data_IF_492812156932
#
_entry.id   IF_492812156932
#
_cell.length_a   1.000
_cell.length_b   1.000
_cell.length_c   1.000
_cell.angle_alpha   90.00
_cell.angle_beta   90.00
_cell.angle_gamma   90.00
#
_symmetry.space_group_name_H-M   'P 1'
#
loop_
_entity.id
_entity.type
_entity.pdbx_description
1 polymer ?
#
# COMPACT_ATOMS: atom_id res chain seq x y z
N UNK A 1 -5.21 20.79 -31.74
CA UNK A 1 -6.68 20.59 -31.14
C UNK A 1 -7.06 19.56 -31.40
N UNK A 2 -6.41 18.75 -32.95
CA UNK A 2 -7.08 18.06 -33.38
C UNK A 2 -5.68 16.11 -32.94
N UNK A 3 -5.13 16.71 -32.03
CA UNK A 3 -4.23 15.62 -31.21
C UNK A 3 -5.28 15.10 -29.51
N UNK A 4 -6.23 15.99 -29.55
CA UNK A 4 -6.41 15.44 -28.15
C UNK A 4 -8.11 15.39 -27.99
N UNK A 5 -8.37 15.16 -29.53
CA UNK A 5 -9.71 14.70 -29.67
C UNK A 5 -10.16 13.19 -29.54
N UNK A 6 -9.39 12.17 -29.55
CA UNK A 6 -10.06 11.09 -28.92
C UNK A 6 -10.11 10.97 -27.37
N UNK A 7 -9.35 12.04 -26.72
CA UNK A 7 -9.68 11.87 -25.15
C UNK A 7 -11.03 12.80 -24.64
N UNK A 8 -10.92 13.62 -25.59
CA UNK A 8 -12.11 14.79 -25.46
C UNK A 8 -13.79 13.71 -25.98
N UNK A 9 -13.91 12.71 -26.61
CA UNK A 9 -14.87 12.37 -27.61
C UNK A 9 -15.50 11.08 -26.29
N UNK A 10 -14.82 10.10 -25.19
CA UNK A 10 -14.68 9.97 -24.42
C UNK A 10 -14.84 9.95 -22.79
N UNK A 11 -14.72 11.72 -22.55
CA UNK A 11 -14.61 12.02 -21.26
C UNK A 11 -16.11 13.04 -21.07
N UNK A 12 -16.68 12.30 -19.91
CA UNK A 12 -17.77 11.83 -19.05
C UNK A 12 -17.78 12.96 -18.11
N UNK A 13 -16.72 13.94 -17.41
CA UNK A 13 -16.70 14.70 -16.43
C UNK A 13 -15.02 16.04 -16.75
N UNK A 14 -15.73 17.28 -16.62
CA UNK A 14 -14.73 18.40 -16.33
C UNK A 14 -13.55 18.10 -15.81
N UNK A 15 -13.25 16.38 -15.08
CA UNK A 15 -11.96 16.76 -13.88
C UNK A 15 -11.23 15.64 -14.97
N UNK A 16 -11.70 14.56 -15.51
CA UNK A 16 -10.98 14.00 -16.33
C UNK A 16 -10.52 14.69 -17.37
N UNK A 17 -11.39 15.62 -17.82
CA UNK A 17 -10.06 16.32 -19.00
C UNK A 17 -8.59 17.05 -18.49
N UNK A 18 -9.14 17.36 -17.19
CA UNK A 18 -7.96 18.09 -16.82
C UNK A 18 -6.95 17.78 -16.15
N UNK A 19 -7.46 16.19 -15.84
CA UNK A 19 -5.88 15.36 -15.39
C UNK A 19 -5.59 14.48 -17.12
N UNK A 20 -6.32 14.28 -18.25
CA UNK A 20 -5.99 14.32 -18.99
C UNK A 20 -4.72 15.09 -19.76
N UNK A 21 -4.95 16.39 -19.60
CA UNK A 21 -4.18 17.41 -19.79
C UNK A 21 -3.10 17.54 -19.14
N UNK A 22 -3.21 17.74 -17.81
CA UNK A 22 -1.85 17.35 -17.14
C UNK A 22 -1.37 16.28 -17.36
N UNK A 23 -1.63 15.11 -18.05
CA UNK A 23 -1.09 13.48 -18.11
C UNK A 23 -0.03 14.23 -19.42
N UNK A 24 -0.65 15.01 -20.35
CA UNK A 24 -0.46 15.56 -21.39
C UNK A 24 0.76 16.89 -21.32
N UNK A 25 1.21 17.06 -20.33
CA UNK A 25 2.36 18.14 -19.82
C UNK A 25 1.37 19.77 -19.88
N UNK A 26 -0.08 19.60 -20.31
CA UNK A 26 -0.67 20.94 -19.66
C UNK A 26 -0.95 21.63 -17.87
N UNK A 27 0.08 22.83 -17.94
CA UNK A 27 0.05 22.98 -16.64
C UNK A 27 -0.80 24.49 -16.35
N UNK A 28 -0.98 25.27 -15.25
CA UNK A 28 -1.52 26.01 -15.27
C UNK A 28 -1.16 27.39 -16.81
N UNK A 29 -0.03 27.33 -16.49
CA UNK A 29 0.75 28.23 -17.20
C UNK A 29 0.67 28.08 -18.54
N UNK A 30 0.78 26.95 -18.92
CA UNK A 30 0.11 26.62 -20.39
C UNK A 30 -1.03 26.57 -20.55
N UNK A 31 -1.96 26.53 -19.71
CA UNK A 31 -3.54 27.17 -19.98
C UNK A 31 -4.02 28.31 -19.96
N UNK A 32 -2.64 28.87 -19.14
CA UNK A 32 -3.00 30.83 -18.97
C UNK A 32 -2.70 31.25 -21.08
N UNK A 33 -1.48 30.38 -21.53
CA UNK A 33 -1.76 31.06 -22.75
C UNK A 33 -3.17 30.48 -23.70
N UNK A 34 -3.41 29.77 -23.65
CA UNK A 34 -5.08 29.65 -24.26
C UNK A 34 -6.10 30.45 -23.66
N UNK A 35 -5.79 31.82 -23.00
CA UNK A 35 -6.34 32.50 -22.16
C UNK A 35 -7.37 32.09 -21.34
N UNK A 36 -6.85 31.06 -20.98
CA UNK A 36 -8.14 30.36 -19.32
C UNK A 36 -6.99 30.60 -18.14
N UNK A 37 -7.62 30.72 -16.93
CA UNK A 37 -7.04 31.15 -16.24
C UNK A 37 -6.44 29.84 -15.16
N UNK A 38 -6.80 28.53 -15.33
CA UNK A 38 -6.38 27.36 -15.07
C UNK A 38 -6.80 26.04 -15.72
N UNK A 39 -6.14 24.63 -15.64
CA UNK A 39 -6.10 23.87 -16.48
C UNK A 39 -7.44 23.17 -16.27
N UNK A 40 -8.14 23.81 -15.18
CA UNK A 40 -9.74 23.88 -14.62
C UNK A 40 -10.44 23.96 -15.82
N UNK A 41 -10.51 25.23 -15.65
CA UNK A 41 -11.26 26.42 -16.35
C UNK A 41 -11.30 25.95 -17.84
N UNK A 42 -10.36 25.63 -18.44
CA UNK A 42 -9.37 24.65 -19.53
C UNK A 42 -10.60 23.77 -19.95
N UNK A 43 -10.47 22.81 -19.10
CA UNK A 43 -11.07 21.48 -19.45
C UNK A 43 -12.57 21.94 -18.91
N UNK A 44 -13.51 22.83 -18.04
CA UNK A 44 -14.46 23.06 -18.28
C UNK A 44 -15.20 23.48 -19.34
N UNK A 45 -14.11 24.38 -19.78
CA UNK A 45 -14.91 25.27 -21.45
C UNK A 45 -14.54 23.53 -22.75
N UNK A 46 -13.60 23.06 -22.46
CA UNK A 46 -13.50 22.04 -23.46
C UNK A 46 -14.91 20.73 -22.80
N UNK A 47 -15.01 20.48 -22.27
CA UNK A 47 -16.14 19.42 -21.28
C UNK A 47 -17.61 20.69 -21.66
N UNK A 48 -17.75 21.62 -21.74
CA UNK A 48 -19.05 22.47 -21.89
C UNK A 48 -19.28 22.49 -23.75
N UNK A 49 -17.84 22.26 -24.34
CA UNK A 49 -18.48 22.61 -25.98
C UNK A 49 -18.43 21.41 -26.45
N UNK A 50 -18.01 19.81 -25.76
CA UNK A 50 -18.33 18.94 -26.06
C UNK A 50 -19.83 18.49 -25.68
N UNK A 51 -20.60 18.85 -24.30
CA UNK A 51 -21.69 18.80 -24.28
C UNK A 51 -23.00 19.22 -24.66
N UNK A 52 -22.45 20.20 -24.95
CA UNK A 52 -23.60 21.14 -26.23
C UNK A 52 -23.52 20.34 -27.51
N UNK A 53 -22.26 19.60 -28.28
CA UNK A 53 -22.73 19.24 -29.08
C UNK A 53 -23.17 17.88 -29.06
N UNK A 54 -22.78 16.92 -27.82
CA UNK A 54 -23.63 15.75 -27.65
C UNK A 54 -25.27 16.11 -27.50
N UNK A 55 -25.61 17.18 -26.97
CA UNK A 55 -27.36 17.29 -26.52
C UNK A 55 -27.69 18.29 -27.82
N UNK A 56 -26.79 18.36 -28.81
CA UNK A 56 -27.80 18.21 -30.19
C UNK A 56 -27.81 17.06 -31.05
N UNK A 57 -27.47 16.04 -31.00
CA UNK A 57 -27.38 14.41 -31.21
C UNK A 57 -27.85 13.82 -30.62
N UNK A 58 -29.35 14.05 -29.37
CA UNK A 58 -29.72 12.61 -29.10
C UNK A 58 -29.71 12.84 -27.33
N UNK A 59 -30.98 13.10 -26.77
CA UNK A 59 -31.79 12.63 -25.31
C UNK A 59 -30.87 11.49 -24.44
N UNK A 60 -29.65 11.81 -24.18
CA UNK A 60 -29.19 10.14 -23.13
C UNK A 60 -29.68 10.39 -21.95
N UNK A 61 -30.30 8.61 -21.87
CA UNK A 61 -30.69 8.16 -20.57
C UNK A 61 -29.26 7.85 -19.72
N UNK A 62 -29.80 8.36 -18.53
CA UNK A 62 -29.07 8.21 -17.20
C UNK A 62 -28.61 6.59 -17.13
N UNK A 63 -27.36 6.80 -16.58
CA UNK A 63 -26.29 5.73 -16.51
C UNK A 63 -26.50 4.96 -15.11
N UNK A 64 -27.30 4.03 -14.37
CA UNK A 64 -27.32 3.54 -12.98
C UNK A 64 -26.05 3.87 -12.49
N UNK A 65 -26.00 4.77 -11.04
CA UNK A 65 -25.05 4.71 -10.53
C UNK A 65 -25.30 3.55 -9.23
N UNK A 66 -24.69 2.16 -9.40
CA UNK A 66 -25.23 1.47 -8.12
C UNK A 66 -24.12 1.58 -6.85
N UNK A 67 -25.39 1.79 -6.52
CA UNK A 67 -25.55 1.99 -5.22
C UNK A 67 -25.03 0.61 -3.96
N UNK A 68 -24.53 -0.36 -4.75
CA UNK A 68 -24.39 -1.69 -3.99
C UNK A 68 -22.63 -2.33 -3.74
N UNK A 69 -22.21 -1.45 -4.32
CA UNK A 69 -20.73 -1.81 -4.11
C UNK A 69 -20.20 -1.32 -3.19
N UNK A 70 -20.00 -0.08 -2.03
CA UNK A 70 -19.70 0.39 -1.23
C UNK A 70 -19.87 -0.55 -0.06
N UNK A 71 -21.06 -1.42 0.22
CA UNK A 71 -20.85 -1.70 1.22
C UNK A 71 -20.40 -3.23 1.29
N UNK A 72 -20.10 -3.63 0.59
CA UNK A 72 -19.71 -5.36 0.11
C UNK A 72 -18.00 -4.67 0.39
N UNK A 73 -17.69 -3.87 0.40
CA UNK A 73 -16.07 -4.18 0.93
C UNK A 73 -15.96 -3.75 2.21
N UNK A 74 -16.41 -3.70 3.09
CA UNK A 74 -15.98 -3.14 4.40
C UNK A 74 -16.60 -4.34 5.39
N UNK A 75 -17.20 -5.39 4.55
CA UNK A 75 -17.08 -6.78 5.19
C UNK A 75 -16.09 -7.72 4.89
N UNK A 76 -16.09 -7.25 3.23
CA UNK A 76 -14.59 -8.17 3.13
C UNK A 76 -13.04 -7.51 4.00
N UNK A 77 -13.29 -6.44 4.08
CA UNK A 77 -12.10 -6.26 4.54
C UNK A 77 -11.89 -6.42 6.11
N UNK A 78 -12.56 -6.47 6.84
CA UNK A 78 -12.98 -7.55 8.24
C UNK A 78 -12.16 -9.09 8.38
N UNK A 79 -12.58 -9.52 6.70
CA UNK A 79 -12.46 -10.93 6.41
C UNK A 79 -11.06 -11.66 6.53
N UNK A 80 -9.83 -10.73 6.53
CA UNK A 80 -8.62 -11.34 6.47
C UNK A 80 -8.10 -11.37 8.37
N UNK A 81 -8.92 -10.27 9.10
CA UNK A 81 -8.43 -10.22 10.04
C UNK A 81 -9.47 -11.57 11.10
N UNK A 82 -10.24 -11.81 10.77
CA UNK A 82 -10.86 -12.96 11.49
C UNK A 82 -10.12 -13.77 11.46
N UNK A 83 -10.03 -14.31 9.60
CA UNK A 83 -9.44 -15.69 9.48
C UNK A 83 -8.18 -15.73 9.82
N UNK A 84 -6.98 -14.70 10.10
CA UNK A 84 -6.09 -14.59 11.11
C UNK A 84 -6.54 -15.13 12.41
N UNK A 85 -6.91 -14.21 12.69
CA UNK A 85 -6.97 -14.57 14.02
C UNK A 85 -8.24 -16.47 14.74
N UNK A 86 -8.09 -16.62 13.16
CA UNK A 86 -8.56 -18.15 13.54
C UNK A 86 -7.70 -19.37 13.44
N UNK A 87 -6.87 -18.51 12.59
CA UNK A 87 -5.47 -19.54 12.40
C UNK A 87 -4.22 -19.40 13.69
N UNK A 88 -4.56 -18.32 14.21
CA UNK A 88 -3.74 -17.92 15.66
C UNK A 88 -4.20 -19.57 16.90
N UNK A 89 -5.21 -19.00 16.93
CA UNK A 89 -5.87 -20.11 17.97
C UNK A 89 -5.57 -21.45 17.44
N UNK A 90 -5.44 -21.79 15.91
CA UNK A 90 -5.75 -23.27 15.51
C UNK A 90 -4.02 -23.60 16.09
N UNK A 91 -2.91 -23.02 16.11
CA UNK A 91 -1.75 -22.93 15.68
C UNK A 91 -1.29 -22.66 17.14
N UNK A 92 -2.28 -22.05 18.38
CA UNK A 92 -2.25 -21.93 19.66
C UNK A 92 -2.65 -23.61 20.24
N UNK A 93 -3.56 -24.30 19.71
CA UNK A 93 -3.92 -25.26 20.20
C UNK A 93 -3.46 -26.46 20.16
N UNK A 94 -2.79 -26.49 18.56
CA UNK A 94 -1.76 -27.43 18.00
C UNK A 94 -0.42 -27.63 18.80
N UNK A 95 0.21 -28.91 18.98
CA UNK A 95 1.56 -29.31 19.50
C UNK A 95 2.55 -29.81 18.67
N UNK A 96 3.25 -29.31 17.93
CA UNK A 96 4.54 -30.60 17.29
C UNK A 96 4.11 -29.95 16.00
N UNK A 97 4.24 -30.99 14.62
CA UNK A 97 4.21 -31.13 13.24
C UNK A 97 2.79 -30.86 12.70
N UNK A 98 1.70 -31.25 13.81
CA UNK A 98 0.15 -30.21 13.31
C UNK A 98 0.23 -28.83 13.47
N UNK A 99 1.39 -28.40 14.35
CA UNK A 99 1.56 -27.23 14.40
C UNK A 99 1.84 -26.09 13.32
N UNK A 100 3.09 -27.13 12.35
CA UNK A 100 3.55 -26.36 11.13
C UNK A 100 2.81 -26.31 10.13
N UNK A 101 1.58 -27.44 10.08
CA UNK A 101 0.71 -27.59 9.13
C UNK A 101 -0.36 -26.80 9.11
N UNK A 102 -0.92 -26.08 10.63
CA UNK A 102 -1.94 -25.41 11.01
C UNK A 102 -1.48 -24.22 10.39
N UNK A 103 -0.48 -23.57 10.78
CA UNK A 103 0.27 -22.40 10.27
C UNK A 103 0.39 -22.40 8.68
N UNK A 104 0.73 -23.14 7.99
CA UNK A 104 0.68 -22.92 6.87
C UNK A 104 -0.92 -23.24 6.04
N UNK A 105 -1.96 -24.14 6.72
CA UNK A 105 -2.85 -23.76 6.24
C UNK A 105 -3.19 -22.16 6.50
N UNK A 106 -3.36 -21.80 7.65
CA UNK A 106 -4.19 -20.84 8.18
C UNK A 106 -2.99 -19.95 7.31
N UNK A 107 -1.77 -19.62 7.17
CA UNK A 107 -0.91 -18.35 6.55
C UNK A 107 -2.07 -18.67 4.89
N UNK A 108 -2.28 -19.88 4.12
CA UNK A 108 -3.02 -19.98 2.95
C UNK A 108 -4.13 -19.25 2.95
N UNK A 109 -4.94 -19.52 3.88
CA UNK A 109 -6.31 -19.00 4.05
C UNK A 109 -6.13 -17.21 4.15
N UNK A 110 -5.17 -17.00 5.07
CA UNK A 110 -5.05 -15.19 5.20
C UNK A 110 -4.43 -14.66 3.64
N UNK A 111 -3.64 -15.17 3.03
CA UNK A 111 -3.51 -14.79 1.67
C UNK A 111 -4.64 -14.92 1.02
N UNK A 112 -5.50 -15.46 0.98
CA UNK A 112 -6.35 -15.65 -0.21
C UNK A 112 -7.49 -14.94 0.19
N UNK A 113 -7.60 -14.24 1.58
CA UNK A 113 -8.98 -13.53 2.02
C UNK A 113 -8.15 -12.32 1.65
N UNK A 114 -6.96 -12.22 1.55
CA UNK A 114 -6.11 -10.92 1.61
C UNK A 114 -6.22 -10.40 -0.35
N UNK A 115 -6.41 -11.48 -0.45
CA UNK A 115 -6.26 -10.87 -2.36
C UNK A 115 -7.80 -10.72 -2.77
N UNK A 116 -8.81 -11.39 -1.92
CA UNK A 116 -10.17 -11.24 -1.97
C UNK A 116 -10.51 -9.74 -1.66
N UNK A 117 -10.42 -9.56 -0.65
CA UNK A 117 -10.44 -8.58 0.21
C UNK A 117 -9.70 -6.85 -0.94
N UNK A 118 -8.68 -7.05 -1.58
CA UNK A 118 -7.45 -6.34 -2.26
C UNK A 118 -7.99 -6.36 -3.42
N UNK A 119 -8.78 -7.29 -4.25
CA UNK A 119 -9.58 -7.42 -5.38
C UNK A 119 -10.54 -6.58 -5.75
N UNK A 120 -11.31 -6.57 -4.86
CA UNK A 120 -12.97 -6.23 -5.06
C UNK A 120 -13.12 -4.37 -3.86
N UNK A 121 -11.57 -3.94 -3.60
CA UNK A 121 -11.86 -3.06 -2.76
C UNK A 121 -11.02 -1.51 -3.66
N UNK A 122 -11.11 -0.50 -3.05
CA UNK A 122 -10.41 0.73 -3.48
C UNK A 122 -9.00 0.83 -3.70
N UNK A 123 -8.42 -0.19 -3.10
CA UNK A 123 -6.91 -0.55 -3.70
C UNK A 123 -6.10 -1.68 -4.80
N UNK A 124 -7.33 -1.89 -5.83
CA UNK A 124 -7.46 -2.73 -6.62
C UNK A 124 -6.14 -2.38 -7.25
N UNK A 125 -5.70 -3.50 -7.96
CA UNK A 125 -4.50 -3.33 -8.97
C UNK A 125 -4.76 -4.41 -10.27
N UNK A 126 -4.47 -3.68 -11.03
CA UNK A 126 -4.47 -4.93 -12.38
C UNK A 126 -3.63 -5.79 -12.23
N UNK A 127 -4.21 -7.21 -12.66
CA UNK A 127 -3.23 -8.49 -12.18
C UNK A 127 -1.98 -7.84 -13.09
N UNK A 128 -1.50 -7.58 -14.02
CA UNK A 128 -0.42 -7.50 -14.58
C UNK A 128 0.68 -6.85 -13.75
N UNK A 129 0.46 -5.54 -12.73
CA UNK A 129 0.62 -4.65 -11.79
C UNK A 129 1.05 -5.78 -10.78
N UNK A 130 0.39 -6.66 -10.55
CA UNK A 130 0.54 -7.68 -8.79
C UNK A 130 1.11 -8.57 -8.78
N UNK A 131 1.44 -8.53 -9.77
CA UNK A 131 2.50 -10.45 -10.21
C UNK A 131 3.59 -9.67 -9.54
N UNK A 132 4.43 -8.36 -9.88
CA UNK A 132 5.54 -8.25 -9.82
C UNK A 132 6.12 -7.90 -8.35
N UNK A 133 4.95 -7.08 -7.50
CA UNK A 133 4.99 -7.09 -6.35
C UNK A 133 4.73 -8.03 -5.46
N UNK A 134 4.20 -8.79 -5.82
CA UNK A 134 3.52 -9.93 -4.85
C UNK A 134 4.30 -11.06 -4.36
N UNK A 135 5.30 -10.94 -5.03
CA UNK A 135 6.51 -12.46 -4.66
C UNK A 135 7.23 -11.55 -3.55
N UNK A 136 7.69 -10.32 -3.56
CA UNK A 136 8.50 -9.86 -2.54
C UNK A 136 7.47 -9.41 -1.78
N UNK A 137 6.40 -8.79 -1.73
CA UNK A 137 5.67 -8.77 -0.23
C UNK A 137 5.52 -10.19 0.25
N UNK A 138 5.53 -11.43 -0.50
CA UNK A 138 5.02 -12.51 -0.02
C UNK A 138 6.20 -12.99 1.24
N UNK A 139 7.47 -12.75 0.34
CA UNK A 139 8.72 -12.96 1.31
C UNK A 139 8.94 -11.73 2.16
N UNK A 140 8.49 -10.68 2.16
CA UNK A 140 8.55 -9.58 3.95
C UNK A 140 7.74 -10.37 4.70
N UNK A 141 6.51 -11.25 4.05
CA UNK A 141 5.56 -11.22 5.23
C UNK A 141 6.27 -12.29 5.77
N UNK A 142 6.96 -13.29 4.81
CA UNK A 142 7.30 -14.52 5.92
C UNK A 142 8.38 -14.26 6.27
N UNK A 143 8.83 -13.07 6.09
CA UNK A 143 10.61 -12.69 6.77
C UNK A 143 9.87 -12.41 8.12
N UNK A 144 8.96 -11.47 8.31
CA UNK A 144 7.81 -10.79 9.63
C UNK A 144 7.39 -12.19 10.31
N UNK A 145 6.56 -12.93 9.67
CA UNK A 145 6.68 -14.24 10.53
C UNK A 145 7.68 -15.13 11.10
N UNK A 146 8.67 -15.29 10.49
CA UNK A 146 9.87 -16.20 10.55
C UNK A 146 11.13 -15.49 11.28
N UNK A 147 11.22 -14.52 10.59
CA UNK A 147 12.63 -13.72 9.99
C UNK A 147 13.18 -13.48 11.31
N UNK A 148 12.35 -12.99 12.25
CA UNK A 148 12.98 -12.13 13.65
C UNK A 148 13.01 -13.30 14.85
N UNK A 149 12.77 -14.25 14.72
CA UNK A 149 13.14 -15.29 15.35
C UNK A 149 14.25 -16.01 15.00
N UNK A 150 14.71 -16.55 13.59
CA UNK A 150 15.91 -16.74 12.82
C UNK A 150 17.23 -16.21 12.85
N UNK A 151 16.69 -14.72 13.04
CA UNK A 151 17.62 -13.77 13.36
C UNK A 151 18.03 -13.94 14.85
N UNK A 152 17.33 -14.01 15.69
CA UNK A 152 17.66 -14.20 16.97
C UNK A 152 18.63 -15.18 17.41
N UNK A 153 18.21 -16.58 17.08
CA UNK A 153 18.61 -18.28 17.21
C UNK A 153 19.69 -17.97 16.30
N UNK A 154 20.41 -17.36 14.95
CA UNK A 154 21.32 -16.81 14.36
C UNK A 154 22.62 -16.64 15.06
N UNK A 155 21.83 -15.32 16.07
CA UNK A 155 22.58 -14.78 16.71
C UNK A 155 23.33 -15.34 18.55
N UNK A 156 22.24 -16.30 18.61
CA UNK A 156 22.82 -17.02 20.21
C UNK A 156 23.45 -18.31 19.39
N UNK A 157 24.05 -18.68 18.28
CA UNK A 157 24.88 -19.93 18.18
C UNK A 157 24.31 -20.76 17.42
N UNK A 158 22.92 -20.47 16.93
CA UNK A 158 22.48 -21.45 16.01
C UNK A 158 20.81 -21.59 15.82
N UNK A 159 20.05 -22.16 15.09
CA UNK A 159 18.90 -22.69 15.91
C UNK A 159 18.69 -23.69 15.78
N UNK A 160 18.92 -23.93 17.49
CA UNK A 160 18.86 -25.16 17.93
C UNK A 160 17.23 -25.25 18.50
N UNK A 161 16.01 -26.35 17.72
CA UNK A 161 14.89 -26.58 17.89
C UNK A 161 14.10 -25.53 17.25
N UNK A 162 12.75 -25.72 17.38
CA UNK A 162 11.60 -24.91 16.69
C UNK A 162 11.71 -23.46 17.07
N UNK A 163 12.34 -22.77 16.53
CA UNK A 163 12.10 -21.14 16.74
C UNK A 163 10.60 -20.61 16.93
N UNK A 164 10.55 -19.46 17.74
CA UNK A 164 9.59 -18.90 18.15
C UNK A 164 9.21 -18.34 17.09
N UNK A 165 7.89 -18.74 16.65
CA UNK A 165 6.95 -17.75 15.42
C UNK A 165 6.08 -16.47 15.83
N UNK A 166 6.54 -15.24 15.44
CA UNK A 166 6.58 -14.00 15.82
C UNK A 166 4.52 -14.18 15.47
N UNK A 167 3.39 -14.67 15.96
CA UNK A 167 1.76 -14.14 15.22
C UNK A 167 1.50 -13.25 15.86
N UNK A 168 2.01 -12.17 17.05
CA UNK A 168 1.45 -10.47 17.26
C UNK A 168 1.82 -9.91 15.63
N UNK A 169 2.57 -9.93 15.31
CA UNK A 169 2.98 -8.88 14.37
C UNK A 169 2.00 -9.33 12.89
N UNK A 170 2.26 -10.72 12.89
CA UNK A 170 1.09 -11.20 11.44
C UNK A 170 -0.15 -10.70 11.97
N UNK A 171 -0.57 -11.18 12.87
CA UNK A 171 -2.12 -11.18 13.49
C UNK A 171 -2.62 -9.33 13.10
N UNK A 172 -1.62 -8.29 13.65
CA UNK A 172 -1.86 -7.31 13.50
C UNK A 172 -1.65 -6.70 12.19
N UNK A 173 -0.58 -7.16 11.29
CA UNK A 173 -0.61 -6.94 9.74
C UNK A 173 -2.15 -6.95 9.20
N UNK A 174 -2.53 -8.30 9.75
CA UNK A 174 -3.64 -8.82 8.89
C UNK A 174 -4.94 -8.34 9.36
N UNK A 175 -5.33 -7.64 10.61
CA UNK A 175 -6.03 -6.45 11.23
C UNK A 175 -5.91 -5.43 10.56
N UNK A 176 -4.52 -5.25 9.83
CA UNK A 176 -3.92 -3.34 9.82
C UNK A 176 -4.95 -3.26 7.84
N UNK A 177 -5.47 -4.63 7.53
CA UNK A 177 -5.68 -4.40 6.23
C UNK A 177 -7.25 -3.54 6.00
N UNK A 178 -8.48 -3.76 6.94
CA UNK A 178 -9.19 -2.75 7.37
C UNK A 178 -8.76 -1.49 7.12
N UNK A 179 -7.93 -1.14 8.34
CA UNK A 179 -7.95 0.81 8.25
C UNK A 179 -7.38 0.98 6.94
N UNK A 180 -6.33 0.03 6.48
CA UNK A 180 -6.00 0.24 5.18
C UNK A 180 -6.47 0.71 3.89
N UNK A 181 -7.82 -0.10 4.28
CA UNK A 181 -8.92 0.23 2.68
C UNK A 181 -9.83 1.63 3.34
N UNK A 182 -9.93 1.43 4.35
CA UNK A 182 -10.96 2.69 5.03
C UNK A 182 -9.99 4.41 4.57
N UNK A 183 -8.76 3.84 4.83
CA UNK A 183 -7.93 4.73 4.48
C UNK A 183 -7.58 5.50 2.99
N UNK A 184 -7.96 4.10 2.28
CA UNK A 184 -7.37 4.55 0.63
C UNK A 184 -8.80 4.93 0.21
N UNK A 185 -9.94 4.56 0.94
CA UNK A 185 -11.21 4.97 0.64
C UNK A 185 -11.67 6.35 0.57
N UNK A 186 -11.14 7.11 2.37
CA UNK A 186 -11.20 8.51 3.05
C UNK A 186 -10.12 9.65 1.83
N UNK A 187 -9.23 8.95 1.11
CA UNK A 187 -8.21 9.18 0.85
C UNK A 187 -8.85 9.87 -0.71
N UNK A 188 -9.39 8.56 -1.29
CA UNK A 188 -10.16 8.94 -2.76
C UNK A 188 -11.19 10.00 -2.74
N UNK A 189 -12.06 9.60 -1.55
CA UNK A 189 -13.53 10.53 -1.51
C UNK A 189 -12.77 12.14 -1.25
N UNK A 190 -11.79 12.42 -0.09
CA UNK A 190 -11.70 13.57 0.15
C UNK A 190 -11.11 14.25 -0.93
N UNK A 191 -10.01 13.46 -1.74
CA UNK A 191 -9.09 13.98 -2.88
C UNK A 191 -10.36 14.59 -3.74
N UNK A 192 -10.76 13.77 -4.27
CA UNK A 192 -12.06 13.57 -5.12
C UNK A 192 -13.08 15.20 -4.99
N UNK A 193 -13.23 15.10 -3.49
CA UNK A 193 -14.39 16.71 -3.39
C UNK A 193 -13.05 17.48 -3.19
N UNK A 194 -11.71 17.60 -2.56
CA UNK A 194 -10.95 18.43 -2.82
C UNK A 194 -10.65 19.13 -4.18
N UNK A 195 -10.49 18.08 -5.60
CA UNK A 195 -10.75 18.29 -6.41
C UNK A 195 -11.39 19.41 -7.45
N UNK A 196 -13.05 18.71 -7.02
CA UNK A 196 -14.10 19.45 -6.95
C UNK A 196 -14.23 20.83 -6.75
N UNK A 197 -13.47 20.94 -5.75
CA UNK A 197 -13.62 22.91 -5.35
C UNK A 197 -12.21 23.33 -5.59
N UNK A 198 -11.31 23.12 -5.94
CA UNK A 198 -9.94 23.62 -6.14
C UNK A 198 -10.41 24.28 -7.72
N UNK A 199 -10.02 25.51 -7.97
CA UNK A 199 -9.52 25.80 -9.21
C UNK A 199 -8.36 26.04 -10.00
N UNK A 200 -6.91 25.31 -9.08
CA UNK A 200 -6.05 25.09 -10.07
C UNK A 200 -5.34 24.34 -9.44
N UNK A 201 -4.41 23.26 -10.15
CA UNK A 201 -3.35 22.07 -9.92
C UNK A 201 -2.60 22.88 -8.32
N UNK A 202 -2.25 24.02 -8.33
CA UNK A 202 -1.45 24.08 -6.91
C UNK A 202 -1.88 24.02 -5.68
N UNK A 203 -3.24 24.67 -6.13
CA UNK A 203 -4.07 24.94 -4.85
C UNK A 203 -4.62 23.11 -4.58
N UNK A 204 -4.73 22.70 -5.30
CA UNK A 204 -5.34 21.35 -5.61
C UNK A 204 -4.11 20.56 -4.46
N UNK A 205 -2.79 20.81 -5.05
CA UNK A 205 -1.59 19.55 -4.19
C UNK A 205 -1.10 20.41 -2.99
N UNK A 206 -1.74 21.42 -2.33
CA UNK A 206 -1.45 22.34 -1.40
C UNK A 206 -2.27 21.60 -0.67
N UNK A 207 -3.66 21.44 -0.67
CA UNK A 207 -4.93 20.84 0.23
C UNK A 207 -4.95 19.27 0.04
N UNK A 208 -4.17 18.52 -1.09
CA UNK A 208 -4.34 17.23 -0.74
C UNK A 208 -2.78 16.52 0.02
N UNK A 209 -2.28 17.38 0.06
CA UNK A 209 -0.71 17.19 0.78
C UNK A 209 -1.17 16.77 2.35
N UNK A 210 -1.35 17.48 3.09
CA UNK A 210 -2.02 17.42 4.62
C UNK A 210 -3.02 15.86 4.61
N UNK A 211 -3.42 15.88 3.51
CA UNK A 211 -4.45 14.51 3.99
C UNK A 211 -3.85 13.49 3.35
N UNK A 212 -2.77 13.47 2.84
CA UNK A 212 -1.97 12.02 2.42
C UNK A 212 -1.66 11.74 4.08
N UNK A 213 -1.21 12.87 4.57
CA UNK A 213 -0.36 12.54 5.60
C UNK A 213 -1.01 12.31 6.89
N UNK A 214 -2.16 13.29 6.86
CA UNK A 214 -2.83 12.70 8.08
C UNK A 214 -3.51 11.32 7.79
N UNK A 215 -4.14 10.93 6.36
CA UNK A 215 -4.57 9.37 6.89
C UNK A 215 -3.08 8.25 7.12
N UNK A 216 -1.97 8.70 6.23
CA UNK A 216 -0.71 7.85 6.61
C UNK A 216 -0.77 7.95 8.33
N UNK A 217 -0.67 8.84 8.61
CA UNK A 217 -0.40 8.89 10.64
C UNK A 217 -1.68 8.04 11.08
N UNK A 218 -2.91 8.23 10.31
CA UNK A 218 -3.97 7.35 11.10
C UNK A 218 -4.08 6.24 10.81
N UNK A 219 -3.34 5.97 9.45
CA UNK A 219 -2.80 4.42 9.59
C UNK A 219 -1.86 4.03 10.35
N UNK A 220 -0.79 4.38 10.53
CA UNK A 220 -0.08 4.15 11.43
C UNK A 220 -0.22 4.27 13.33
N UNK A 221 -1.30 4.96 13.42
CA UNK A 221 -1.74 4.93 15.27
C UNK A 221 -2.65 3.79 14.95
N UNK A 222 -3.13 3.07 13.71
CA UNK A 222 -4.29 2.36 13.95
C UNK A 222 -3.39 0.75 13.97
N UNK A 223 -2.45 0.97 13.18
CA UNK A 223 -1.75 -0.26 13.44
C UNK A 223 -0.81 -0.27 14.76
N UNK A 224 -0.04 0.80 15.16
CA UNK A 224 0.33 0.70 16.22
C UNK A 224 -1.04 0.26 17.54
N UNK A 225 -1.82 0.82 17.65
CA UNK A 225 -3.07 0.21 18.58
C UNK A 225 -3.27 -1.56 18.37
N UNK A 226 -3.21 -1.91 16.92
CA UNK A 226 -3.51 -3.21 16.81
C UNK A 226 -2.15 -4.26 17.57
N UNK A 227 -0.99 -3.76 17.10
CA UNK A 227 -0.03 -3.79 17.38
C UNK A 227 0.29 -4.67 19.16
N UNK A 228 0.05 -3.76 19.82
CA UNK A 228 -0.26 -2.91 21.73
C UNK A 228 -1.00 -4.10 21.48
N UNK A 229 -2.20 -4.32 21.11
CA UNK A 229 -3.71 -4.67 21.48
C UNK A 229 -2.61 -7.08 21.08
N UNK A 230 -2.44 -6.68 20.16
CA UNK A 230 -2.20 -7.94 19.89
C UNK A 230 -0.74 -8.51 20.83
N UNK A 231 0.00 -8.02 21.17
CA UNK A 231 1.19 -7.85 21.90
C UNK A 231 0.29 -8.51 23.61
N UNK A 232 -0.38 -7.26 23.77
CA UNK A 232 -0.96 -7.51 24.91
C UNK A 232 -1.83 -9.44 24.80
N UNK A 233 -2.36 -9.03 24.70
CA UNK A 233 -3.36 -10.65 24.21
C UNK A 233 -2.46 -11.78 24.03
N UNK A 234 -1.29 -11.55 23.10
CA UNK A 234 -0.50 -13.03 22.97
C UNK A 234 0.69 -13.25 24.04
N UNK A 235 0.94 -11.83 24.99
CA UNK A 235 1.59 -11.68 25.65
C UNK A 235 3.49 -12.06 25.05
N UNK A 236 3.56 -11.16 23.49
CA UNK A 236 4.43 -11.61 22.75
C UNK A 236 5.23 -9.94 22.79
N UNK A 237 6.87 -9.74 23.22
CA UNK A 237 7.36 -8.25 23.13
C UNK A 237 7.95 -8.32 21.81
N UNK A 238 8.17 -9.17 21.09
CA UNK A 238 9.11 -9.26 19.88
C UNK A 238 8.57 -8.57 18.45
N UNK A 239 9.16 -7.09 18.23
CA UNK A 239 9.58 -6.68 16.91
C UNK A 239 8.15 -5.81 16.19
N UNK A 240 7.71 -4.96 17.52
CA UNK A 240 6.72 -3.85 17.14
C UNK A 240 6.90 -2.66 16.11
N UNK A 241 8.30 -2.93 16.25
CA UNK A 241 8.52 -1.65 15.57
C UNK A 241 9.28 -1.96 14.14
N UNK A 242 9.49 -3.40 13.31
CA UNK A 242 9.88 -3.89 12.19
C UNK A 242 8.58 -4.13 11.59
N UNK A 243 7.13 -4.18 12.55
CA UNK A 243 6.17 -4.82 12.04
C UNK A 243 5.13 -3.28 11.69
N UNK A 244 5.81 -2.28 12.34
CA UNK A 244 5.06 -0.84 11.57
C UNK A 244 5.47 -0.71 10.50
N UNK A 245 7.25 -0.76 10.30
CA UNK A 245 7.43 -0.39 9.04
C UNK A 245 7.08 -1.14 8.22
N UNK A 246 6.83 -2.40 8.41
CA UNK A 246 6.00 -3.01 7.09
C UNK A 246 4.75 -2.83 6.73
N UNK A 247 4.04 -2.69 7.24
CA UNK A 247 2.53 -2.38 7.36
C UNK A 247 2.45 -0.92 6.49
N UNK A 248 3.62 0.33 7.00
CA UNK A 248 3.62 1.51 6.74
C UNK A 248 4.47 1.26 4.47
N UNK A 249 5.13 0.56 4.57
CA UNK A 249 5.65 0.29 3.44
C UNK A 249 4.54 -0.33 2.90
N UNK A 250 3.94 -1.29 2.79
CA UNK A 250 3.12 -2.14 2.45
C UNK A 250 1.46 -1.22 2.00
N UNK A 251 1.34 -0.53 3.33
CA UNK A 251 0.55 0.38 2.20
C UNK A 251 0.42 1.45 1.80
N UNK A 252 1.50 1.99 1.58
CA UNK A 252 2.39 2.85 0.02
C UNK A 252 2.20 1.91 -0.46
N UNK A 253 3.06 1.43 -0.54
CA UNK A 253 3.47 0.69 -2.49
C UNK A 253 2.10 -0.17 -2.24
N UNK A 254 1.12 -0.27 -1.94
CA UNK A 254 -0.70 -0.56 -2.56
C UNK A 254 -0.90 0.72 -3.15
N UNK A 255 -0.83 1.72 -2.17
CA UNK A 255 -1.44 3.34 -2.64
C UNK A 255 -1.08 3.34 -3.98
N UNK A 256 0.13 3.73 -4.08
CA UNK A 256 1.01 3.82 -5.46
C UNK A 256 0.98 2.98 -6.38
N UNK A 257 0.35 2.06 -6.31
CA UNK A 257 -0.03 1.00 -7.52
C UNK A 257 -1.69 1.05 -7.56
N UNK A 258 -1.88 1.27 -6.97
CA UNK A 258 -3.54 1.32 -7.47
C UNK A 258 -3.88 2.76 -7.72
N UNK A 259 -2.98 4.36 -7.55
CA UNK A 259 -2.96 4.72 -8.59
C UNK A 259 -2.24 5.13 -10.06
N UNK A 260 -1.54 3.52 -9.97
CA UNK A 260 -0.89 3.94 -11.30
C UNK A 260 0.57 3.61 -11.69
N UNK A 261 0.78 4.15 -10.36
CA UNK A 261 2.94 4.05 -10.32
C UNK A 261 3.22 2.71 -9.50
N UNK A 262 3.36 1.70 -10.34
CA UNK A 262 3.58 0.78 -10.14
C UNK A 262 5.29 0.17 -9.71
N UNK A 263 6.31 1.28 -10.83
CA UNK A 263 6.97 0.60 -10.51
C UNK A 263 8.02 1.21 -9.43
N UNK A 264 7.90 2.06 -8.92
CA UNK A 264 8.92 2.89 -7.13
C UNK A 264 8.40 1.79 -6.44
N UNK A 265 7.21 1.39 -6.60
CA UNK A 265 6.50 0.57 -4.91
C UNK A 265 7.76 -0.86 -5.06
N UNK A 266 7.37 -0.99 -6.15
CA UNK A 266 8.30 -2.92 -6.65
C UNK A 266 9.31 -2.78 -6.61
N UNK A 267 10.65 -1.30 -6.48
CA UNK A 267 11.52 -1.47 -6.27
C UNK A 267 11.78 -1.16 -4.99
N UNK A 268 11.41 -0.69 -4.26
CA UNK A 268 11.47 -0.69 -2.95
C UNK A 268 10.69 -1.52 -2.32
N UNK A 269 10.11 -2.73 -2.65
CA UNK A 269 9.96 -3.87 -2.31
C UNK A 269 10.98 -4.61 -2.38
N UNK A 270 11.62 -4.84 -3.60
CA UNK A 270 12.44 -5.89 -3.84
C UNK A 270 13.78 -5.22 -2.88
N UNK A 271 14.06 -4.14 -3.03
CA UNK A 271 15.12 -3.40 -2.31
C UNK A 271 15.26 -3.98 -0.84
N UNK A 272 13.72 -3.65 -0.18
CA UNK A 272 13.87 -4.11 1.22
C UNK A 272 14.12 -5.60 1.25
N UNK A 273 13.44 -6.42 0.38
CA UNK A 273 13.45 -7.77 0.48
C UNK A 273 14.95 -8.02 0.54
N UNK A 274 15.50 -8.03 -0.47
CA UNK A 274 16.95 -8.59 -0.56
C UNK A 274 18.06 -7.94 0.60
N UNK A 275 17.72 -7.01 0.96
CA UNK A 275 18.03 -6.39 2.66
C UNK A 275 18.09 -7.07 3.39
N UNK A 276 17.04 -7.40 3.32
CA UNK A 276 16.51 -8.27 4.74
C UNK A 276 17.05 -9.40 4.16
N UNK A 277 17.26 -9.82 3.10
CA UNK A 277 17.96 -11.35 3.06
C UNK A 277 19.25 -11.62 2.88
N UNK A 278 20.13 -10.48 2.86
CA UNK A 278 21.32 -10.03 2.89
C UNK A 278 21.61 -9.69 4.30
N UNK A 279 20.84 -9.10 5.05
CA UNK A 279 21.27 -9.64 6.86
C UNK A 279 21.30 -10.79 7.43
N UNK A 280 20.22 -11.48 6.75
CA UNK A 280 20.27 -12.76 7.54
C UNK A 280 21.40 -13.71 6.88
N UNK A 281 21.64 -13.56 5.77
CA UNK A 281 22.74 -14.47 5.05
C UNK A 281 23.97 -13.77 5.58
N UNK A 282 23.97 -12.36 5.87
CA UNK A 282 25.49 -11.81 6.19
C UNK A 282 25.73 -13.16 7.99
N UNK A 283 24.46 -12.93 8.79
CA UNK A 283 24.84 -13.68 10.13
C UNK A 283 25.22 -14.80 9.90
N UNK A 284 24.98 -15.76 8.83
CA UNK A 284 24.79 -17.05 8.75
C UNK A 284 26.42 -17.71 7.90
N UNK A 285 26.54 -16.59 7.18
CA UNK A 285 28.06 -16.47 6.49
C UNK A 285 29.09 -16.26 7.86
N UNK A 286 28.86 -15.45 8.43
CA UNK A 286 29.74 -15.24 9.59
C UNK A 286 30.40 -16.58 10.14
N UNK A 287 29.71 -17.97 9.96
CA UNK A 287 30.37 -18.86 10.69
C UNK A 287 30.82 -19.69 10.00
N UNK A 288 31.46 -18.96 9.06
CA UNK A 288 32.36 -20.02 7.53
C UNK A 288 33.23 -19.38 8.41
N UNK A 289 34.83 -20.42 8.47
CA UNK A 289 36.41 -20.03 9.15
C UNK A 289 36.79 -18.93 8.15
N UNK A 290 36.78 -17.27 8.78
CA UNK A 290 37.45 -16.38 8.63
C UNK A 290 36.25 -15.22 8.05
N UNK A 291 35.27 -15.76 8.14
CA UNK A 291 34.03 -14.30 7.62
C UNK A 291 33.28 -14.16 8.48
N UNK A 292 34.37 -13.74 9.45
CA UNK A 292 33.26 -13.38 10.93
C UNK A 292 32.88 -11.73 11.40
N UNK A 293 33.64 -11.18 10.24
CA UNK A 293 33.37 -9.87 9.98
C UNK A 293 32.63 -9.51 9.05
N UNK A 294 31.97 -10.20 8.48
CA UNK A 294 30.16 -9.94 7.97
C UNK A 294 29.16 -9.46 8.42
N UNK A 295 29.13 -10.32 9.94
CA UNK A 295 27.60 -10.16 10.75
C UNK A 295 28.20 -9.18 11.82
N UNK A 296 29.47 -7.95 11.52
CA UNK A 296 29.18 -7.04 12.58
C UNK A 296 28.63 -6.06 12.32
N UNK A 297 28.42 -5.43 11.03
CA UNK A 297 27.10 -4.24 11.58
C UNK A 297 24.99 -5.14 11.58
N UNK A 298 25.59 -6.01 11.92
CA UNK A 298 23.85 -6.62 11.93
C UNK A 298 24.05 -7.11 13.42
N UNK A 299 24.89 -7.08 14.01
CA UNK A 299 25.59 -7.79 15.11
C UNK A 299 25.44 -6.21 15.82
N UNK A 300 25.98 -5.26 15.79
CA UNK A 300 25.85 -3.90 16.66
C UNK A 300 24.41 -3.45 16.57
N UNK A 301 23.91 -3.29 15.04
CA UNK A 301 22.38 -2.91 15.21
C UNK A 301 21.41 -3.53 16.25
N UNK A 302 21.91 -4.73 16.42
CA UNK A 302 20.90 -5.59 17.09
C UNK A 302 21.13 -5.57 18.49
N UNK A 303 22.45 -5.27 19.16
CA UNK A 303 22.76 -4.74 20.30
C UNK A 303 22.43 -3.71 20.83
N UNK A 304 22.47 -2.79 19.89
CA UNK A 304 22.12 -1.23 20.32
C UNK A 304 20.82 -1.26 20.66
N UNK A 305 19.67 -1.81 19.62
CA UNK A 305 18.40 -1.62 19.38
C UNK A 305 17.66 -2.94 19.67
N UNK A 306 18.28 -3.90 19.32
CA UNK A 306 17.61 -5.38 19.50
C UNK A 306 17.37 -6.08 18.13
N UNK A 307 17.25 -7.41 17.60
CA UNK A 307 17.26 -7.83 16.49
C UNK A 307 15.92 -7.38 15.66
N UNK A 308 15.07 -6.80 16.04
CA UNK A 308 13.51 -6.25 15.38
C UNK A 308 14.22 -4.75 14.83
N UNK A 309 15.41 -4.11 15.14
CA UNK A 309 15.94 -2.94 14.27
C UNK A 309 16.42 -2.90 12.93
N UNK A 310 16.66 -3.59 12.86
CA UNK A 310 17.50 -4.28 11.33
C UNK A 310 16.19 -4.44 10.73
N UNK A 311 15.27 -4.93 10.39
CA UNK A 311 13.86 -5.14 9.47
C UNK A 311 13.04 -3.45 9.71
N UNK A 312 13.33 -2.80 11.03
CA UNK A 312 12.71 -1.76 10.86
C UNK A 312 13.73 -0.59 10.41
N UNK A 313 14.91 -0.60 10.29
CA UNK A 313 15.44 0.37 10.01
C UNK A 313 15.66 -0.05 8.00
N UNK A 314 15.50 -0.78 8.11
CA UNK A 314 15.46 -1.23 6.32
C UNK A 314 13.92 -1.07 5.41
N UNK A 315 12.92 -1.26 6.53
CA UNK A 315 11.54 -1.30 5.60
C UNK A 315 11.27 -0.02 6.07
N UNK A 316 11.46 0.69 7.38
CA UNK A 316 11.27 2.06 7.24
C UNK A 316 12.12 3.00 6.53
N UNK A 317 13.28 2.99 5.93
CA UNK A 317 13.76 3.93 4.99
C UNK A 317 13.56 3.70 4.15
N UNK A 318 12.79 2.30 3.44
CA UNK A 318 11.87 2.23 1.91
C UNK A 318 10.40 3.23 2.34
N UNK A 319 10.00 2.91 3.02
CA UNK A 319 8.84 3.60 3.38
C UNK A 319 8.79 5.18 3.07
N UNK A 320 9.69 5.83 3.77
CA UNK A 320 9.93 6.77 4.16
C UNK A 320 10.37 7.59 2.57
N UNK A 321 10.79 6.77 1.86
CA UNK A 321 10.81 7.13 -0.06
C UNK A 321 9.79 6.95 -0.63
N UNK A 322 8.95 6.02 -0.19
CA UNK A 322 7.77 5.93 -0.84
C UNK A 322 6.90 7.10 -0.58
N UNK A 323 7.24 7.44 0.89
CA UNK A 323 6.43 8.55 1.02
C UNK A 323 6.28 9.94 0.56
N UNK A 324 7.94 10.01 0.38
CA UNK A 324 8.13 11.48 -0.36
C UNK A 324 7.73 11.42 -1.65
N UNK A 325 7.52 10.15 -2.01
CA UNK A 325 7.35 10.17 -3.49
C UNK A 325 6.08 9.87 -3.75
N UNK A 326 5.17 9.34 -2.76
CA UNK A 326 3.66 9.51 -2.62
C UNK A 326 3.27 10.84 -2.55
N UNK A 327 4.02 11.66 -1.87
CA UNK A 327 3.43 12.98 -1.18
C UNK A 327 3.68 13.74 -2.86
N UNK A 328 4.54 13.29 -3.86
CA UNK A 328 4.81 14.11 -4.91
C UNK A 328 4.11 13.49 -6.45
N UNK A 329 3.65 12.40 -5.93
CA UNK A 329 3.31 12.16 -7.23
C UNK A 329 1.48 12.13 -6.96
N UNK A 330 1.09 11.55 -6.11
CA UNK A 330 0.08 11.57 -5.32
C UNK A 330 -1.28 12.99 -5.54
N UNK A 331 -0.20 14.12 -5.71
CA UNK A 331 -0.54 15.43 -5.58
C UNK A 331 -1.09 16.02 -6.85
N UNK A 332 -0.50 14.79 -7.89
CA UNK A 332 -0.98 15.50 -9.44
C UNK A 332 -2.56 15.10 -9.55
N UNK A 333 -3.32 16.32 -10.20
CA UNK A 333 -4.82 15.30 -10.16
C UNK A 333 -4.72 14.13 -11.67
N UNK A 334 -3.78 14.00 -12.07
CA UNK A 334 -4.07 12.81 -12.73
C UNK A 334 -3.55 11.34 -12.17
N UNK A 335 -3.61 11.68 -10.92
CA UNK A 335 -3.17 10.53 -10.24
C UNK A 335 -4.46 9.91 -9.68
N UNK A 336 -5.54 10.95 -10.06
CA UNK A 336 -6.85 10.62 -9.83
C UNK A 336 -8.06 10.26 -10.83
N UNK A 337 -7.56 10.17 -11.81
CA UNK A 337 -7.82 10.58 -12.74
C UNK A 337 -8.51 8.64 -13.28
N UNK A 338 -9.98 8.61 -13.34
CA UNK A 338 -10.18 7.19 -13.59
C UNK A 338 -9.72 6.18 -14.70
N UNK A 339 -9.06 5.22 -15.04
CA UNK A 339 -8.66 4.74 -16.20
C UNK A 339 -9.42 4.74 -16.95
N UNK A 340 -9.37 5.21 -18.26
CA UNK A 340 -9.97 5.76 -19.24
C UNK A 340 -9.88 4.43 -19.85
N UNK A 341 -11.22 3.65 -19.25
CA UNK A 341 -11.53 2.41 -19.96
C UNK A 341 -12.33 1.42 -19.21
N UNK A 342 -12.92 1.70 -17.76
CA UNK A 342 -13.96 0.68 -17.22
C UNK A 342 -15.31 0.75 -17.39
N UNK A 343 -15.99 0.79 -19.35
CA UNK A 343 -16.70 -0.02 -19.19
C UNK A 343 -17.08 -1.57 -18.60
#
# INVERSE_FOLDING_TARGET
>A
MHRHRVLCERAVDPLEIAAGLEAHGVTDRTAARFRHRDVFSLAEEMYARVSRDAEESTEREPVPSAPGARRGWAVLAVLPGTVCAAAVVGVRLTDGQPRLVAAALGALAVALSLRVALDRGPLRVPPDMAGRTRIWTCWLVAYALLGDGLLTAGLDGGPHGLWPMALAPVLALALSCAPAVWCAHLLSVRARRKLAASRGLAEFADSVQPLILGVFALHLCALGALLALSGAVLDETAGYAGAGALGALLLLARLLTAHGFPQAPAVALRAAAVAVALALGTVFASRLPGCSLLSVPVETVAEAWGPGAVPALVCGAAALALLVHATRTLTRASAHALPSGAT
#
